data_IF_337463373853
#
_entry.id   IF_337463373853
#
_cell.length_a   1.000
_cell.length_b   1.000
_cell.length_c   1.000
_cell.angle_alpha   90.00
_cell.angle_beta   90.00
_cell.angle_gamma   90.00
#
_symmetry.space_group_name_H-M   'P 1'
#
loop_
_entity.id
_entity.type
_entity.pdbx_description
1 polymer ?
#
# COMPACT_ATOMS: atom_id res chain seq x y z
N UNK A 1 14.94 -23.99 -31.46
CA UNK A 1 13.70 -22.93 -31.42
C UNK A 1 13.73 -21.32 -31.38
N UNK A 2 13.51 -20.21 -32.28
CA UNK A 2 13.64 -18.91 -32.38
C UNK A 2 12.92 -18.00 -31.26
N UNK A 3 13.16 -17.27 -31.17
CA UNK A 3 12.94 -16.54 -29.81
C UNK A 3 11.53 -16.27 -29.93
N UNK A 4 10.18 -16.65 -29.24
CA UNK A 4 8.38 -16.35 -29.46
C UNK A 4 8.41 -14.91 -29.66
N UNK A 5 7.68 -14.40 -30.25
CA UNK A 5 7.60 -12.94 -30.55
C UNK A 5 5.91 -13.04 -29.65
N UNK A 6 6.22 -11.33 -29.03
CA UNK A 6 5.10 -10.95 -28.00
C UNK A 6 5.26 -9.62 -28.16
N UNK A 7 3.25 -9.50 -28.75
CA UNK A 7 3.17 -8.36 -28.50
C UNK A 7 2.76 -7.91 -27.33
N UNK A 8 3.04 -6.41 -26.93
CA UNK A 8 2.42 -5.80 -25.63
C UNK A 8 1.05 -5.26 -25.60
N UNK A 9 0.49 -5.25 -26.84
CA UNK A 9 -1.21 -5.49 -27.07
C UNK A 9 -1.74 -6.56 -26.15
N UNK A 10 -1.14 -7.37 -26.69
CA UNK A 10 -2.04 -9.50 -26.50
C UNK A 10 -1.22 -9.34 -24.85
N UNK A 11 -0.33 -8.86 -24.30
CA UNK A 11 0.08 -9.05 -22.91
C UNK A 11 -1.03 -8.03 -21.98
N UNK A 12 -1.17 -6.85 -22.27
CA UNK A 12 -1.78 -5.84 -21.54
C UNK A 12 -3.44 -6.61 -21.64
N UNK A 13 -3.94 -7.08 -22.46
CA UNK A 13 -5.14 -7.42 -22.99
C UNK A 13 -5.51 -9.02 -22.00
N UNK A 14 -4.52 -9.64 -22.03
CA UNK A 14 -4.51 -11.15 -21.21
C UNK A 14 -4.16 -10.58 -19.80
N UNK A 15 -3.26 -9.40 -19.27
CA UNK A 15 -3.47 -9.22 -17.71
C UNK A 15 -4.71 -8.61 -17.27
N UNK A 16 -5.57 -7.65 -18.05
CA UNK A 16 -7.24 -7.40 -17.62
C UNK A 16 -7.68 -8.21 -17.70
N UNK A 17 -7.37 -9.27 -18.58
CA UNK A 17 -8.57 -10.49 -18.21
C UNK A 17 -8.38 -11.01 -17.23
N UNK A 18 -7.20 -11.63 -16.85
CA UNK A 18 -6.34 -12.14 -15.72
C UNK A 18 -6.88 -11.67 -14.02
N UNK A 19 -6.94 -9.87 -14.18
CA UNK A 19 -7.32 -8.81 -13.36
C UNK A 19 -8.96 -9.28 -12.83
N UNK A 20 -9.32 -8.91 -14.16
CA UNK A 20 -11.16 -9.27 -14.17
C UNK A 20 -11.33 -10.31 -13.14
N UNK A 21 -10.79 -11.61 -13.84
CA UNK A 21 -11.40 -12.81 -13.22
C UNK A 21 -10.85 -13.04 -12.07
N UNK A 22 -9.91 -12.16 -11.03
CA UNK A 22 -9.60 -12.24 -9.83
C UNK A 22 -10.56 -12.00 -9.21
N UNK A 23 -11.21 -10.26 -10.01
CA UNK A 23 -12.13 -9.79 -8.90
C UNK A 23 -13.76 -10.92 -9.36
N UNK A 24 -13.87 -11.21 -9.99
CA UNK A 24 -14.87 -12.11 -10.47
C UNK A 24 -14.70 -13.41 -9.30
N UNK A 25 -14.18 -13.65 -9.12
CA UNK A 25 -13.44 -15.10 -8.31
C UNK A 25 -13.40 -14.35 -7.02
N UNK A 26 -12.69 -13.47 -6.70
CA UNK A 26 -13.56 -12.78 -5.60
C UNK A 26 -15.39 -12.32 -4.95
N UNK A 27 -15.48 -11.95 -5.98
CA UNK A 27 -16.76 -11.76 -5.70
C UNK A 27 -17.91 -12.96 -5.39
N UNK A 28 -17.42 -14.31 -5.71
CA UNK A 28 -18.23 -15.25 -5.61
C UNK A 28 -18.09 -16.25 -4.25
N UNK A 29 -19.67 -16.31 -3.69
CA UNK A 29 -20.74 -16.47 -2.57
C UNK A 29 -19.48 -17.47 -1.99
N UNK A 30 -19.27 -18.43 -2.51
CA UNK A 30 -18.92 -19.76 -1.77
C UNK A 30 -17.76 -20.44 -2.73
N UNK A 31 -16.56 -20.32 -1.97
CA UNK A 31 -15.22 -20.66 -2.75
C UNK A 31 -14.19 -21.11 -1.45
N UNK A 32 -14.41 -21.78 -0.56
CA UNK A 32 -13.29 -22.25 0.25
C UNK A 32 -11.51 -22.29 0.01
N UNK A 33 -11.34 -22.27 -1.34
CA UNK A 33 -9.86 -21.69 -1.81
C UNK A 33 -10.04 -20.57 -2.61
N UNK A 34 -10.30 -19.39 -1.91
CA UNK A 34 -10.71 -18.08 -3.19
C UNK A 34 -9.29 -17.24 -2.83
N UNK A 35 -8.92 -16.86 -1.61
CA UNK A 35 -7.96 -16.08 -1.47
C UNK A 35 -6.32 -16.71 -2.28
N UNK A 36 -6.60 -17.77 -2.50
CA UNK A 36 -5.45 -18.75 -3.20
C UNK A 36 -5.50 -18.05 -4.43
N UNK A 37 -6.49 -18.64 -5.14
CA UNK A 37 -6.83 -18.08 -6.58
C UNK A 37 -6.80 -16.73 -6.89
N UNK A 38 -7.63 -15.88 -6.24
CA UNK A 38 -7.28 -13.95 -6.48
C UNK A 38 -6.27 -13.82 -6.23
N UNK A 39 -5.12 -14.21 -5.29
CA UNK A 39 -3.91 -14.30 -4.99
C UNK A 39 -2.92 -14.52 -6.36
N UNK A 40 -3.16 -15.66 -6.73
CA UNK A 40 -2.75 -15.89 -7.73
C UNK A 40 -2.71 -15.20 -9.42
N UNK A 41 -3.98 -14.75 -9.35
CA UNK A 41 -4.61 -14.36 -10.38
C UNK A 41 -4.09 -13.08 -10.62
N UNK A 42 -4.01 -11.81 -9.34
CA UNK A 42 -3.87 -10.67 -9.38
C UNK A 42 -1.86 -10.55 -9.44
N UNK A 43 -0.98 -11.65 -9.03
CA UNK A 43 -0.12 -11.64 -9.06
C UNK A 43 0.53 -12.31 -10.43
N UNK A 44 -0.27 -13.25 -11.28
CA UNK A 44 -0.01 -13.10 -12.83
C UNK A 44 -0.86 -11.86 -13.51
N UNK A 45 -1.81 -10.90 -13.25
CA UNK A 45 -1.92 -9.99 -13.91
C UNK A 45 -1.00 -9.09 -13.54
N UNK A 46 -0.20 -8.77 -12.76
CA UNK A 46 0.66 -8.13 -12.78
C UNK A 46 2.04 -8.21 -13.14
N UNK A 47 2.37 -9.83 -12.90
CA UNK A 47 3.47 -9.86 -14.18
C UNK A 47 3.35 -9.82 -15.75
N UNK A 48 2.22 -9.90 -16.11
CA UNK A 48 1.76 -9.61 -17.74
C UNK A 48 1.57 -7.98 -17.83
N UNK A 49 1.46 -7.42 -16.61
CA UNK A 49 0.81 -5.63 -17.13
C UNK A 49 2.65 -5.16 -17.16
N UNK A 50 3.71 -5.73 -15.75
CA UNK A 50 4.92 -5.45 -16.25
C UNK A 50 5.77 -5.84 -17.65
N UNK A 51 5.64 -7.14 -18.40
CA UNK A 51 6.11 -7.41 -19.20
C UNK A 51 5.44 -6.60 -20.84
N UNK A 52 4.07 -6.51 -20.50
CA UNK A 52 3.60 -5.43 -21.43
C UNK A 52 4.21 -4.09 -21.39
N UNK A 53 4.34 -3.40 -20.20
CA UNK A 53 5.16 -2.30 -20.72
C UNK A 53 6.77 -2.51 -20.83
N UNK A 54 7.44 -3.22 -20.23
CA UNK A 54 8.76 -3.76 -20.83
C UNK A 54 8.75 -3.56 -22.31
N UNK A 55 7.94 -4.19 -22.85
CA UNK A 55 7.60 -4.69 -24.49
C UNK A 55 7.65 -2.80 -25.18
N UNK A 56 6.64 -2.40 -24.58
CA UNK A 56 5.79 -0.95 -24.91
C UNK A 56 6.83 -0.11 -24.88
N UNK A 57 8.13 -0.14 -24.04
CA UNK A 57 9.39 0.66 -24.27
C UNK A 57 10.42 -0.39 -25.09
N UNK A 58 10.24 -0.94 -26.02
CA UNK A 58 11.61 -2.05 -26.69
C UNK A 58 12.33 -2.82 -25.64
N UNK A 59 12.29 -2.87 -24.83
CA UNK A 59 13.24 -3.63 -23.49
C UNK A 59 12.70 -5.56 -23.54
N UNK A 60 13.56 -6.48 -23.32
CA UNK A 60 13.77 -7.74 -23.35
C UNK A 60 12.62 -8.19 -22.05
N UNK A 61 12.06 -9.20 -22.24
CA UNK A 61 11.20 -10.32 -21.57
C UNK A 61 11.64 -11.28 -20.93
N UNK A 62 12.70 -11.72 -21.59
CA UNK A 62 13.10 -13.00 -21.39
C UNK A 62 14.75 -13.39 -20.80
N UNK A 63 14.86 -14.55 -19.88
CA UNK A 63 16.11 -14.45 -19.58
C UNK A 63 16.78 -15.16 -20.54
N UNK A 64 18.34 -15.66 -20.79
CA UNK A 64 19.29 -15.93 -21.31
C UNK A 64 18.72 -17.30 -21.55
N UNK A 65 19.17 -17.34 -23.32
CA UNK A 65 18.94 -19.22 -23.70
C UNK A 65 19.57 -19.81 -22.78
N UNK A 66 18.79 -20.79 -22.28
CA UNK A 66 20.28 -22.20 -21.88
C UNK A 66 19.92 -23.23 -23.06
N UNK A 67 20.84 -23.75 -23.31
CA UNK A 67 21.30 -24.71 -24.71
C UNK A 67 20.24 -26.22 -24.14
N UNK A 68 19.27 -26.49 -24.86
CA UNK A 68 18.15 -27.78 -24.50
C UNK A 68 17.25 -27.36 -24.14
N UNK A 69 17.08 -25.87 -23.34
CA UNK A 69 15.47 -25.37 -22.58
C UNK A 69 14.66 -24.61 -23.81
N UNK A 70 13.84 -24.64 -23.06
CA UNK A 70 13.00 -23.41 -23.79
C UNK A 70 13.34 -21.69 -23.38
N UNK A 71 12.50 -21.02 -23.71
CA UNK A 71 12.41 -19.50 -23.45
C UNK A 71 11.86 -19.19 -22.27
N UNK A 72 13.12 -18.90 -21.17
CA UNK A 72 11.82 -18.25 -20.21
C UNK A 72 11.41 -17.19 -19.80
N UNK A 73 10.44 -16.61 -19.76
CA UNK A 73 9.96 -15.20 -19.50
C UNK A 73 10.37 -14.50 -18.09
N UNK A 74 11.10 -13.49 -17.74
CA UNK A 74 10.81 -12.95 -16.64
C UNK A 74 9.56 -13.21 -15.52
N UNK A 75 10.06 -13.33 -14.20
CA UNK A 75 9.12 -13.46 -13.03
C UNK A 75 8.99 -12.26 -12.89
N UNK A 76 7.39 -12.12 -12.04
CA UNK A 76 7.39 -10.68 -11.46
C UNK A 76 8.33 -9.92 -11.09
N UNK A 77 9.15 -10.21 -9.94
CA UNK A 77 10.80 -9.48 -9.65
C UNK A 77 11.12 -9.10 -10.26
N UNK A 78 12.21 -10.35 -11.00
CA UNK A 78 12.73 -9.75 -12.43
C UNK A 78 11.89 -8.62 -13.23
N UNK A 79 10.60 -8.64 -13.10
CA UNK A 79 9.96 -7.56 -14.12
C UNK A 79 9.99 -6.10 -12.90
N UNK A 80 9.93 -6.53 -12.33
CA UNK A 80 9.96 -4.84 -11.17
C UNK A 80 11.51 -4.55 -11.26
N UNK A 81 12.46 -5.21 -11.11
CA UNK A 81 13.81 -4.75 -11.00
C UNK A 81 14.39 -4.23 -12.52
N UNK A 82 13.99 -4.87 -13.73
CA UNK A 82 14.11 -4.22 -15.20
C UNK A 82 12.99 -2.77 -15.09
N UNK A 83 12.21 -2.76 -14.32
CA UNK A 83 11.28 -1.68 -14.26
C UNK A 83 11.98 -0.53 -13.77
N UNK A 84 12.53 -0.69 -12.67
CA UNK A 84 13.38 0.16 -11.64
C UNK A 84 14.70 0.29 -12.48
N UNK A 85 15.30 -0.22 -13.28
CA UNK A 85 16.42 -0.48 -13.47
C UNK A 85 16.48 0.88 -15.29
N UNK A 86 15.02 0.74 -15.84
CA UNK A 86 14.77 1.73 -17.01
C UNK A 86 14.12 2.58 -16.93
N UNK A 87 13.94 2.83 -15.20
CA UNK A 87 12.97 4.12 -14.77
C UNK A 87 11.54 4.15 -15.68
N UNK A 88 11.06 3.01 -15.65
CA UNK A 88 9.24 2.99 -16.22
C UNK A 88 8.49 3.13 -15.49
N UNK A 89 8.97 3.74 -14.00
CA UNK A 89 7.16 3.53 -13.44
C UNK A 89 6.89 5.07 -13.56
N UNK A 90 5.54 4.89 -13.97
CA UNK A 90 4.89 6.32 -14.20
C UNK A 90 5.01 7.20 -12.97
N UNK A 91 5.31 8.81 -12.93
CA UNK A 91 4.97 9.68 -11.74
C UNK A 91 4.06 10.26 -11.12
N UNK A 92 3.10 9.23 -11.56
CA UNK A 92 1.75 9.67 -11.41
C UNK A 92 1.50 8.07 -9.90
N UNK A 93 2.33 7.27 -9.89
CA UNK A 93 2.19 6.68 -9.46
C UNK A 93 3.52 6.10 -8.22
N UNK A 94 3.50 6.05 -7.25
CA UNK A 94 4.15 5.72 -6.17
C UNK A 94 5.07 4.46 -5.90
N UNK A 95 6.12 3.81 -6.76
CA UNK A 95 6.70 2.79 -7.26
C UNK A 95 7.15 2.19 -5.68
N UNK A 96 6.98 2.80 -5.10
CA UNK A 96 7.74 1.95 -3.99
C UNK A 96 7.16 1.36 -2.69
N UNK A 97 5.73 1.89 -2.72
CA UNK A 97 4.36 1.66 -2.04
C UNK A 97 3.92 0.17 -2.74
N UNK A 98 3.76 0.09 -4.39
CA UNK A 98 3.51 -1.04 -5.46
C UNK A 98 4.68 -1.90 -5.40
N UNK A 99 5.83 -1.70 -5.01
CA UNK A 99 6.54 -2.55 -5.13
C UNK A 99 6.75 -3.71 -3.48
N UNK A 100 6.21 -2.99 -2.77
CA UNK A 100 6.16 -3.39 -1.11
C UNK A 100 4.94 -4.14 -1.20
N UNK A 101 3.98 -3.26 -1.52
CA UNK A 101 2.45 -4.64 -2.19
C UNK A 101 2.94 -5.57 -3.36
N UNK A 102 3.32 -5.42 -3.68
CA UNK A 102 3.60 -6.99 -5.21
C UNK A 102 4.70 -7.75 -4.22
N UNK A 103 5.61 -7.43 -3.26
CA UNK A 103 6.33 -7.91 -2.98
C UNK A 103 5.69 -9.30 -1.31
N UNK A 104 4.78 -8.44 -1.23
CA UNK A 104 4.03 -9.04 0.11
C UNK A 104 3.02 -10.18 -0.67
N UNK A 105 2.41 -10.01 -1.64
CA UNK A 105 1.75 -10.59 -2.17
C UNK A 105 1.98 -11.46 -2.94
N UNK A 106 3.32 -11.57 -3.39
CA UNK A 106 4.33 -12.85 -4.04
C UNK A 106 4.68 -13.86 -3.00
N UNK A 107 5.35 -13.17 -1.96
CA UNK A 107 5.76 -14.00 -1.00
C UNK A 107 4.34 -15.31 -0.31
N UNK A 108 3.38 -14.34 -0.23
CA UNK A 108 2.01 -14.77 0.19
C UNK A 108 1.73 -15.99 -0.55
N UNK A 109 1.77 -15.66 -1.75
CA UNK A 109 1.48 -16.64 -3.32
C UNK A 109 2.22 -18.03 -3.03
N UNK A 110 3.70 -17.43 -2.60
CA UNK A 110 4.61 -18.53 -2.49
C UNK A 110 4.72 -19.56 -1.37
N UNK A 111 3.76 -18.80 -0.57
CA UNK A 111 3.49 -19.73 0.69
C UNK A 111 1.84 -20.51 0.50
N UNK A 112 1.01 -19.86 -0.10
CA UNK A 112 -0.04 -20.42 0.00
C UNK A 112 -0.89 -21.49 -0.97
N UNK A 113 0.43 -21.69 -2.29
CA UNK A 113 0.96 -22.49 -2.95
C UNK A 113 1.15 -23.98 -2.68
N UNK A 114 2.02 -23.84 -1.50
CA UNK A 114 2.90 -24.66 -1.14
C UNK A 114 2.66 -25.52 0.04
N UNK A 115 1.61 -23.84 1.05
CA UNK A 115 1.47 -24.69 2.52
C UNK A 115 -0.03 -24.27 2.62
N UNK A 116 -0.79 -24.68 3.73
CA UNK A 116 -2.12 -24.63 4.58
C UNK A 116 -2.28 -23.49 4.91
N UNK A 117 -2.60 -22.08 4.60
CA UNK A 117 -2.75 -20.75 5.36
C UNK A 117 -3.86 -20.72 6.74
N UNK A 118 -4.14 -20.20 7.67
CA UNK A 118 -5.17 -19.88 8.50
C UNK A 118 -5.95 -18.76 8.44
N UNK A 119 -7.46 -19.25 8.49
CA UNK A 119 -8.09 -18.30 7.54
C UNK A 119 -7.85 -16.86 8.69
N UNK A 120 -7.27 -17.25 9.28
CA UNK A 120 -7.07 -15.65 10.27
C UNK A 120 -6.67 -14.43 9.36
N UNK A 121 -5.53 -15.21 8.45
CA UNK A 121 -4.55 -14.34 7.40
C UNK A 121 -5.52 -13.68 6.35
N UNK A 122 -6.39 -14.59 6.13
CA UNK A 122 -7.15 -14.29 4.81
C UNK A 122 -7.60 -12.68 4.62
N UNK A 123 -8.13 -12.11 6.54
CA UNK A 123 -8.43 -10.54 6.51
C UNK A 123 -7.94 -9.56 6.01
N UNK A 124 -6.50 -10.06 6.91
CA UNK A 124 -5.34 -9.29 6.30
C UNK A 124 -5.04 -9.16 4.75
N UNK A 125 -4.96 -10.10 4.47
CA UNK A 125 -4.78 -10.44 3.02
C UNK A 125 -5.38 -9.61 2.15
N UNK A 126 -6.67 -9.16 2.27
CA UNK A 126 -7.70 -8.37 1.93
C UNK A 126 -7.46 -6.91 1.18
N UNK A 127 -6.87 -5.93 2.31
CA UNK A 127 -6.48 -5.20 2.45
C UNK A 127 -5.49 -4.77 1.43
N UNK A 128 -4.45 -5.55 1.10
CA UNK A 128 -3.60 -5.58 0.35
C UNK A 128 -3.85 -5.83 -1.16
N UNK A 129 -4.77 -7.14 -1.55
CA UNK A 129 -5.46 -7.68 -2.63
C UNK A 129 -6.28 -6.57 -3.19
N UNK A 130 -6.93 -5.31 -2.13
CA UNK A 130 -7.54 -4.22 -2.92
C UNK A 130 -7.13 -3.41 -3.03
N UNK A 131 -5.74 -3.25 -2.35
CA UNK A 131 -5.27 -1.74 -2.68
C UNK A 131 -4.05 -2.26 -3.99
N UNK A 132 -3.71 -3.41 -4.64
CA UNK A 132 -3.22 -4.03 -5.45
C UNK A 132 -3.87 -3.86 -6.29
N UNK A 133 -5.26 -3.82 -6.57
CA UNK A 133 -6.04 -3.96 -7.63
C UNK A 133 -5.73 -1.90 -7.91
N UNK A 134 -6.53 -1.30 -6.91
CA UNK A 134 -6.19 0.30 -7.18
C UNK A 134 -5.00 0.51 -7.60
N UNK A 135 -3.90 0.20 -7.08
CA UNK A 135 -2.39 0.18 -8.08
C UNK A 135 -2.33 0.28 -9.34
N UNK A 136 -3.26 -0.92 -9.63
CA UNK A 136 -3.01 -1.89 -11.23
C UNK A 136 -3.55 -1.10 -11.70
N UNK A 137 -5.28 -0.28 -11.49
CA UNK A 137 -6.10 0.15 -12.53
C UNK A 137 -5.33 1.39 -12.91
N UNK A 138 -3.90 2.44 -12.00
CA UNK A 138 -3.97 3.39 -12.06
C UNK A 138 -2.06 3.10 -12.46
N UNK A 139 -1.49 2.25 -12.01
CA UNK A 139 -0.49 1.64 -13.58
C UNK A 139 -1.27 1.74 -14.89
N UNK A 140 -2.57 0.73 -15.25
CA UNK A 140 -2.58 0.66 -16.11
C UNK A 140 -3.24 2.39 -17.46
N UNK A 141 -3.55 2.80 -16.62
CA UNK A 141 -4.20 3.91 -16.76
C UNK A 141 -2.87 4.93 -17.28
N UNK A 142 -1.89 5.14 -16.54
CA UNK A 142 -0.64 5.62 -16.82
C UNK A 142 -0.03 5.65 -17.84
N UNK A 143 -0.03 3.95 -18.10
CA UNK A 143 1.16 3.18 -19.17
C UNK A 143 0.18 3.05 -20.44
N UNK A 144 -1.23 2.60 -20.46
CA UNK A 144 -1.31 2.01 -21.44
C UNK A 144 -2.73 3.19 -21.86
N UNK A 145 -3.01 3.94 -21.02
CA UNK A 145 -4.80 4.93 -21.58
C UNK A 145 -5.47 3.89 -21.56
N UNK A 146 -6.09 3.47 -20.65
CA UNK A 146 -6.77 1.91 -20.96
C UNK A 146 -7.41 2.28 -19.13
N UNK A 147 -8.76 2.21 -18.94
CA UNK A 147 -8.91 1.88 -17.48
C UNK A 147 -9.64 0.55 -17.31
N UNK A 148 -9.70 -0.09 -16.02
CA UNK A 148 -10.39 -1.42 -15.98
C UNK A 148 -11.96 -1.15 -15.64
N UNK A 149 -12.38 0.18 -15.49
CA UNK A 149 -13.49 -0.15 -15.74
C UNK A 149 -14.31 0.10 -16.53
N UNK A 150 -13.76 0.15 -17.85
CA UNK A 150 -14.11 0.15 -19.24
C UNK A 150 -14.22 -1.50 -19.39
N UNK A 151 -13.66 -2.20 -18.80
CA UNK A 151 -14.39 -3.86 -19.05
C UNK A 151 -14.87 -4.11 -17.79
N UNK A 152 -15.64 -3.72 -17.33
CA UNK A 152 -16.24 -4.21 -16.16
C UNK A 152 -17.93 -3.30 -16.33
N UNK A 153 -19.15 -4.62 -15.94
CA UNK A 153 -20.38 -3.87 -15.18
C UNK A 153 -20.69 -3.74 -14.69
N UNK A 154 -20.17 -2.47 -13.55
CA UNK A 154 -20.28 -2.00 -11.91
C UNK A 154 -21.35 -2.66 -10.97
N UNK A 155 -22.65 -2.80 -11.97
CA UNK A 155 -24.05 -2.65 -10.99
C UNK A 155 -24.18 -4.26 -11.06
N UNK A 156 -22.98 -4.81 -11.18
CA UNK A 156 -23.45 -6.38 -10.56
C UNK A 156 -22.68 -6.58 -9.36
N UNK A 157 -22.60 -5.75 -8.16
CA UNK A 157 -22.55 -5.70 -6.97
C UNK A 157 -23.47 -6.59 -6.44
N UNK A 158 -23.05 -7.36 -4.95
CA UNK A 158 -24.26 -8.47 -4.96
C UNK A 158 -25.49 -7.74 -4.20
N UNK A 159 -26.93 -8.11 -4.73
CA UNK A 159 -27.86 -7.87 -3.66
C UNK A 159 -27.39 -8.92 -2.62
N UNK A 160 -27.02 -8.22 -1.71
CA UNK A 160 -26.73 -8.89 -0.26
C UNK A 160 -28.13 -8.72 0.68
N UNK A 161 -28.72 -9.80 1.16
CA UNK A 161 -29.69 -9.63 1.93
C UNK A 161 -29.22 -8.78 3.10
N UNK A 162 -27.91 -8.71 3.65
CA UNK A 162 -27.00 -7.92 4.29
C UNK A 162 -25.84 -7.53 4.48
N UNK A 163 -25.47 -6.23 4.88
CA UNK A 163 -24.16 -5.79 4.49
C UNK A 163 -22.79 -6.54 4.80
N UNK A 164 -22.21 -6.84 4.27
CA UNK A 164 -20.73 -7.87 5.25
C UNK A 164 -19.93 -6.33 6.10
N UNK A 165 -20.71 -6.17 6.95
CA UNK A 165 -19.78 -5.47 8.94
C UNK A 165 -19.34 -6.42 9.33
N UNK A 166 -18.20 -6.90 8.93
CA UNK A 166 -17.75 -8.42 10.12
C UNK A 166 -16.80 -9.19 9.90
N UNK A 167 -15.39 -8.76 9.93
CA UNK A 167 -14.10 -9.43 9.78
C UNK A 167 -12.83 -8.89 10.59
N UNK A 168 -13.12 -7.72 11.23
CA UNK A 168 -11.88 -7.98 12.31
C UNK A 168 -12.73 -7.61 14.09
N UNK A 169 -12.53 -9.15 14.67
CA UNK A 169 -13.40 -9.29 16.03
C UNK A 169 -13.23 -10.51 16.59
N UNK A 170 -11.81 -11.18 15.70
CA UNK A 170 -11.68 -12.71 16.52
C UNK A 170 -10.07 -12.93 15.79
N UNK A 171 -9.47 -12.28 16.24
CA UNK A 171 -8.34 -12.95 16.09
C UNK A 171 -8.04 -13.53 17.76
N UNK A 172 -8.43 -14.12 18.33
CA UNK A 172 -7.78 -15.15 19.08
C UNK A 172 -7.17 -16.32 18.51
N UNK A 173 -6.32 -16.45 18.05
CA UNK A 173 -5.10 -18.00 18.24
C UNK A 173 -5.65 -18.97 18.65
N UNK A 174 -6.14 -19.49 18.31
CA UNK A 174 -6.16 -20.70 18.96
C UNK A 174 -6.22 -22.15 18.00
N UNK A 175 -5.19 -21.53 17.29
CA UNK A 175 -4.17 -22.01 16.38
C UNK A 175 -3.08 -23.39 16.74
N UNK A 176 -3.63 -24.01 16.23
CA UNK A 176 -2.56 -25.39 16.71
C UNK A 176 -0.79 -25.14 16.79
N UNK A 177 0.13 -25.02 17.61
CA UNK A 177 0.96 -24.86 17.68
C UNK A 177 2.10 -23.99 16.67
N UNK A 178 2.30 -24.80 15.61
CA UNK A 178 2.71 -25.16 14.30
C UNK A 178 2.15 -23.86 13.26
N UNK A 179 0.97 -24.09 13.32
CA UNK A 179 0.19 -22.97 12.18
C UNK A 179 0.25 -21.64 12.42
N UNK A 180 0.42 -21.29 14.19
CA UNK A 180 0.81 -20.16 14.85
C UNK A 180 2.24 -19.77 14.19
N UNK A 181 3.04 -20.27 14.71
CA UNK A 181 4.27 -19.96 13.80
C UNK A 181 4.73 -18.90 12.49
N UNK A 182 4.14 -20.14 11.90
CA UNK A 182 4.05 -19.91 10.32
C UNK A 182 3.30 -18.59 10.01
N UNK A 183 1.87 -18.08 10.74
CA UNK A 183 1.65 -16.87 10.54
C UNK A 183 2.16 -15.50 11.47
N UNK A 184 2.68 -16.07 12.71
CA UNK A 184 3.37 -15.20 13.39
C UNK A 184 5.23 -14.33 12.55
N UNK A 185 5.89 -15.94 11.71
CA UNK A 185 7.05 -15.23 10.87
C UNK A 185 6.33 -14.75 9.71
N UNK A 186 5.18 -14.65 8.60
CA UNK A 186 4.23 -14.09 8.13
C UNK A 186 4.16 -12.37 8.88
N UNK A 187 3.61 -12.35 9.29
CA UNK A 187 3.64 -11.13 10.48
C UNK A 187 4.89 -10.43 10.38
N UNK A 188 5.87 -10.97 11.22
CA UNK A 188 7.33 -10.85 11.32
C UNK A 188 7.72 -9.87 9.84
N UNK A 189 7.60 -10.99 9.10
CA UNK A 189 8.19 -10.62 7.71
C UNK A 189 7.48 -9.18 7.30
N UNK A 190 6.08 -8.98 7.32
CA UNK A 190 5.22 -7.74 6.87
C UNK A 190 5.33 -6.84 7.41
N UNK A 191 5.98 -6.55 8.84
CA UNK A 191 6.18 -6.03 9.61
C UNK A 191 7.80 -4.78 9.06
N UNK A 192 8.98 -5.88 8.75
CA UNK A 192 9.97 -5.62 8.33
C UNK A 192 9.96 -4.74 6.72
N UNK A 193 8.97 -5.82 5.96
CA UNK A 193 8.67 -5.09 4.60
C UNK A 193 8.12 -3.57 4.39
N UNK A 194 7.23 -3.24 5.35
CA UNK A 194 6.44 -2.02 5.79
C UNK A 194 7.47 -1.08 6.26
N UNK A 195 8.44 -1.37 7.20
CA UNK A 195 9.21 -0.70 7.87
C UNK A 195 9.74 -0.22 7.20
N UNK A 196 10.34 -1.33 5.97
CA UNK A 196 11.33 -0.94 5.05
C UNK A 196 11.05 0.03 4.24
N UNK A 197 9.63 -0.37 3.46
CA UNK A 197 8.96 0.91 2.32
C UNK A 197 8.76 1.85 3.14
N UNK A 198 8.61 2.26 4.63
CA UNK A 198 8.48 3.27 5.51
C UNK A 198 9.67 4.37 5.33
N UNK A 199 10.74 3.34 5.59
CA UNK A 199 12.07 3.96 5.41
C UNK A 199 12.57 4.84 4.50
N UNK A 200 11.75 4.30 3.27
CA UNK A 200 12.34 4.28 1.90
C UNK A 200 10.96 5.87 1.18
N UNK A 201 10.37 5.78 2.61
CA UNK A 201 9.22 7.47 2.40
C UNK A 201 8.57 6.69 0.82
N UNK A 202 7.42 5.32 1.40
CA UNK A 202 6.88 4.79 0.27
C UNK A 202 5.48 5.66 1.13
N UNK A 203 4.53 5.80 0.66
CA UNK A 203 3.10 6.29 0.31
C UNK A 203 2.63 5.03 1.17
N UNK A 204 1.82 4.81 2.28
CA UNK A 204 1.88 3.83 2.94
C UNK A 204 0.15 3.25 2.72
N UNK A 205 -0.54 4.34 2.41
CA UNK A 205 -1.77 4.17 1.30
C UNK A 205 -1.37 3.38 0.04
N UNK A 206 -0.30 3.32 -0.67
CA UNK A 206 0.11 2.39 -1.65
C UNK A 206 0.42 1.13 -1.37
N UNK A 207 0.48 1.10 -0.40
CA UNK A 207 0.77 -0.41 0.37
C UNK A 207 -0.52 -1.64 0.88
N UNK A 208 -1.26 -0.81 1.68
CA UNK A 208 -2.72 -1.10 1.57
C UNK A 208 -3.57 -0.36 2.62
N UNK A 209 -4.70 -0.45 2.52
CA UNK A 209 -5.67 0.07 2.56
C UNK A 209 -6.07 0.05 4.26
N UNK A 210 -5.72 1.73 4.99
CA UNK A 210 -6.22 1.60 6.33
C UNK A 210 -7.65 1.58 6.62
N UNK A 211 -8.34 1.04 7.22
CA UNK A 211 -9.74 1.48 7.35
C UNK A 211 -10.04 1.66 9.23
N UNK A 212 -9.92 2.96 9.08
CA UNK A 212 -10.79 3.95 10.81
C UNK A 212 -12.27 3.10 10.84
N UNK A 213 -12.36 2.68 11.99
CA UNK A 213 -13.38 2.02 12.59
C UNK A 213 -13.66 2.89 13.87
N UNK A 214 -14.60 4.44 13.38
CA UNK A 214 -15.09 4.91 14.68
C UNK A 214 -16.54 4.32 15.36
N UNK A 215 -16.14 4.15 15.65
CA UNK A 215 -17.13 3.41 17.23
C UNK A 215 -17.63 4.70 17.88
N UNK A 216 -19.12 5.05 17.96
CA UNK A 216 -20.16 6.15 18.08
C UNK A 216 -21.01 5.07 19.11
N UNK A 217 -20.72 5.03 20.81
CA UNK A 217 -22.10 4.69 21.15
C UNK A 217 -23.34 5.26 20.99
N UNK A 218 -24.56 5.30 20.03
CA UNK A 218 -25.69 5.94 20.33
C UNK A 218 -26.82 5.23 21.09
N UNK A 219 -27.33 5.76 21.93
CA UNK A 219 -28.58 5.08 22.59
C UNK A 219 -29.83 4.70 21.97
N UNK A 220 -29.91 5.04 21.03
CA UNK A 220 -30.95 4.51 19.67
C UNK A 220 -30.67 4.59 18.70
N UNK A 221 -30.17 3.66 18.07
CA UNK A 221 -30.08 3.43 16.65
C UNK A 221 -31.03 2.50 15.17
N UNK A 222 -32.20 2.79 14.94
CA UNK A 222 -33.15 1.64 14.12
C UNK A 222 -32.76 1.35 13.38
N UNK A 223 -31.16 1.38 12.47
CA UNK A 223 -30.52 0.93 11.49
C UNK A 223 -29.36 1.52 11.57
N UNK A 224 -28.28 0.36 12.35
CA UNK A 224 -26.73 0.75 12.39
C UNK A 224 -26.33 -0.06 11.14
N UNK A 225 -25.03 0.36 10.76
CA UNK A 225 -24.59 -0.92 9.75
C UNK A 225 -23.51 -1.36 10.73
N UNK A 226 -23.25 -1.59 12.35
CA UNK A 226 -22.90 -1.77 13.54
C UNK A 226 -23.12 -2.04 14.74
N UNK A 227 -24.12 -3.09 14.53
CA UNK A 227 -24.42 -3.64 16.34
C UNK A 227 -23.38 -4.32 17.30
N UNK A 228 -22.56 -3.80 18.24
CA UNK A 228 -22.65 -4.27 19.19
C UNK A 228 -22.79 -5.24 20.56
N UNK A 229 -23.86 -6.20 19.96
CA UNK A 229 -24.53 -6.00 21.47
C UNK A 229 -23.06 -6.70 22.59
N UNK A 230 -23.44 -6.11 23.82
CA UNK A 230 -23.04 -6.14 25.14
C UNK A 230 -23.48 -7.18 26.09
N UNK A 231 -22.92 -8.38 25.83
CA UNK A 231 -23.13 -9.83 26.20
C UNK A 231 -23.10 -9.36 27.54
N UNK A 232 -23.80 -8.99 29.10
CA UNK A 232 -23.11 -9.12 29.93
C UNK A 232 -22.66 -10.99 30.93
N UNK A 233 -22.55 -12.08 30.11
CA UNK A 233 -21.87 -12.92 30.63
C UNK A 233 -20.76 -13.49 29.82
N UNK A 234 -20.21 -13.32 28.64
CA UNK A 234 -18.76 -13.53 28.36
C UNK A 234 -17.91 -12.58 29.06
N UNK A 235 -16.46 -13.07 28.94
CA UNK A 235 -15.33 -12.26 29.52
C UNK A 235 -15.01 -11.03 28.25
N UNK A 236 -15.74 -9.94 28.63
CA UNK A 236 -15.60 -8.53 27.58
C UNK A 236 -14.24 -7.99 27.71
N UNK A 237 -13.59 -8.77 26.82
CA UNK A 237 -11.93 -8.09 26.52
C UNK A 237 -12.37 -7.09 25.22
N UNK A 238 -12.47 -5.63 26.06
CA UNK A 238 -12.25 -4.75 24.73
C UNK A 238 -10.85 -4.45 24.71
N UNK A 239 -10.11 -4.83 23.39
CA UNK A 239 -9.13 -4.46 22.32
C UNK A 239 -9.59 -3.41 22.10
N UNK A 240 -9.24 -2.46 23.02
CA UNK A 240 -8.88 -1.16 23.05
C UNK A 240 -7.18 -1.06 23.09
N UNK A 241 -6.86 -2.04 21.28
CA UNK A 241 -5.39 -1.62 21.40
C UNK A 241 -4.59 -0.13 21.47
N UNK A 242 -4.23 0.09 22.56
CA UNK A 242 -3.63 1.71 22.87
C UNK A 242 -2.43 1.46 21.54
N UNK A 243 -2.09 2.01 20.78
CA UNK A 243 -1.10 1.74 19.77
C UNK A 243 -0.16 3.03 20.21
N UNK A 244 1.23 2.39 20.75
CA UNK A 244 2.18 2.75 21.01
C UNK A 244 2.29 4.06 20.42
N UNK A 245 1.75 5.53 21.05
CA UNK A 245 2.32 6.68 19.75
C UNK A 245 4.00 6.73 19.09
N UNK A 246 5.39 6.05 19.74
CA UNK A 246 6.25 6.05 19.43
C UNK A 246 6.14 4.71 17.83
N UNK A 247 5.03 4.01 17.65
CA UNK A 247 5.15 2.79 16.94
C UNK A 247 4.63 3.84 15.86
N UNK A 248 3.74 4.75 15.99
CA UNK A 248 2.80 5.16 14.68
C UNK A 248 3.59 6.63 14.12
N UNK A 249 4.76 7.15 14.95
CA UNK A 249 5.23 8.40 14.60
C UNK A 249 6.66 8.03 14.86
N UNK A 250 7.72 7.07 14.36
CA UNK A 250 8.80 6.95 15.04
C UNK A 250 10.14 7.93 14.76
N UNK A 251 9.92 9.29 14.03
CA UNK A 251 11.08 9.69 13.57
C UNK A 251 10.68 11.53 14.57
N UNK A 252 11.81 11.36 15.15
CA UNK A 252 12.36 12.92 15.25
C UNK A 252 12.26 14.04 14.51
N UNK A 253 12.04 15.09 14.16
CA UNK A 253 12.26 16.31 13.71
C UNK A 253 13.54 16.28 12.48
N UNK A 254 14.86 15.49 13.30
CA UNK A 254 16.07 15.35 12.48
C UNK A 254 15.96 14.18 11.72
N UNK A 255 15.70 13.31 12.13
CA UNK A 255 16.13 11.93 11.49
C UNK A 255 14.69 12.16 10.42
N UNK A 256 13.71 12.70 10.47
CA UNK A 256 12.71 12.95 9.69
C UNK A 256 13.06 13.99 8.41
N UNK A 257 13.93 14.59 8.72
CA UNK A 257 15.21 15.90 7.35
C UNK A 257 16.09 14.68 6.82
N UNK A 258 16.88 13.76 8.08
CA UNK A 258 18.07 12.90 7.31
C UNK A 258 17.33 12.18 6.43
N UNK A 259 16.11 11.39 6.62
CA UNK A 259 15.97 9.86 5.97
C UNK A 259 15.57 10.93 4.59
N UNK A 260 14.35 12.09 4.72
CA UNK A 260 14.07 12.83 3.70
C UNK A 260 14.92 12.81 2.63
N UNK A 261 16.52 13.70 3.23
CA UNK A 261 17.76 13.43 2.54
C UNK A 261 18.23 12.37 1.68
N UNK A 262 17.78 11.47 2.30
CA UNK A 262 19.02 9.49 1.78
C UNK A 262 17.41 9.07 0.70
N UNK A 263 16.55 9.34 0.64
CA UNK A 263 15.03 9.03 0.29
C UNK A 263 15.13 9.74 -1.22
N UNK A 264 15.67 11.18 -1.33
CA UNK A 264 15.50 12.23 -2.41
C UNK A 264 16.95 11.99 -2.63
N UNK A 265 17.54 11.39 -3.34
CA UNK A 265 18.68 11.13 -4.32
C UNK A 265 18.87 12.04 -4.40
N UNK A 266 17.82 12.91 -5.95
CA UNK A 266 18.19 13.65 -6.34
C UNK A 266 17.19 15.29 -6.17
N UNK A 267 18.40 16.44 -5.91
CA UNK A 267 17.58 17.89 -5.23
C UNK A 267 18.41 18.23 -4.46
N UNK A 268 17.95 19.46 -3.36
CA UNK A 268 18.04 20.51 -2.57
C UNK A 268 18.50 19.50 -1.00
N UNK A 269 19.53 19.49 -0.42
CA UNK A 269 19.79 18.87 0.87
C UNK A 269 18.12 19.87 1.70
N UNK A 270 17.46 18.90 2.04
CA UNK A 270 16.17 19.42 2.95
C UNK A 270 17.04 19.96 4.55
N UNK A 271 16.68 21.05 5.21
CA UNK A 271 17.00 21.59 6.49
C UNK A 271 15.81 21.18 7.74
N UNK A 272 16.30 21.37 8.45
CA UNK A 272 15.21 21.51 9.82
C UNK A 272 14.31 22.71 9.75
N UNK A 273 14.62 24.18 8.57
CA UNK A 273 14.08 25.22 8.30
C UNK A 273 13.03 24.95 7.26
N UNK A 274 13.14 23.79 6.19
CA UNK A 274 12.25 23.67 5.04
C UNK A 274 10.78 22.60 5.89
N UNK A 275 11.64 22.02 7.04
CA UNK A 275 10.45 21.08 7.32
C UNK A 275 9.51 21.99 8.36
N UNK A 276 9.93 22.89 8.71
CA UNK A 276 9.12 24.17 9.77
C UNK A 276 8.58 24.93 8.93
N UNK A 277 9.03 25.37 7.47
CA UNK A 277 8.12 25.63 6.44
C UNK A 277 7.37 25.12 5.81
N UNK A 278 7.05 23.98 5.35
CA UNK A 278 6.04 22.92 5.07
C UNK A 278 5.64 22.76 6.03
N UNK A 279 5.37 22.33 7.14
CA UNK A 279 5.05 22.41 8.81
C UNK A 279 3.91 23.13 8.73
N UNK A 280 4.37 24.58 8.58
CA UNK A 280 3.47 25.78 8.36
C UNK A 280 2.33 25.88 7.72
N UNK A 281 2.80 25.45 6.20
CA UNK A 281 1.95 26.15 5.67
C UNK A 281 0.75 25.28 4.93
N UNK A 282 1.05 23.44 5.38
CA UNK A 282 0.24 22.56 4.83
C UNK A 282 -0.30 22.12 6.65
N UNK A 283 -0.27 22.19 7.29
CA UNK A 283 -0.81 22.39 8.74
C UNK A 283 -0.36 21.23 9.41
N UNK A 284 0.86 20.79 8.93
CA UNK A 284 0.61 19.08 9.54
C UNK A 284 1.50 19.06 10.83
N UNK A 285 1.22 19.64 11.55
CA UNK A 285 1.32 20.02 12.87
C UNK A 285 -0.13 19.33 13.67
N UNK A 286 -0.98 20.14 12.95
CA UNK A 286 -2.42 20.25 13.28
C UNK A 286 -3.21 18.71 13.06
N UNK A 287 -2.35 18.32 12.13
CA UNK A 287 -2.86 16.38 11.56
C UNK A 287 -1.83 15.56 12.36
N UNK A 288 -2.93 14.63 13.17
CA UNK A 288 -2.39 13.11 14.04
C UNK A 288 -1.78 12.62 12.68
N UNK A 289 -2.36 12.51 11.71
CA UNK A 289 -1.56 11.49 10.43
C UNK A 289 0.26 12.04 10.21
N UNK A 290 0.18 13.27 10.60
CA UNK A 290 1.36 13.37 10.26
C UNK A 290 2.36 13.57 11.32
N UNK A 291 2.08 14.71 12.05
CA UNK A 291 3.04 14.34 13.40
C UNK A 291 2.28 14.61 14.81
N UNK A 292 2.82 14.06 16.10
CA UNK A 292 2.05 13.90 17.06
C UNK A 292 3.21 14.71 17.95
N UNK A 293 2.37 15.22 19.33
CA UNK A 293 3.18 15.85 20.62
C UNK A 293 2.14 15.21 21.66
N UNK A 294 3.53 14.80 22.49
CA UNK A 294 2.83 13.83 23.82
C UNK A 294 2.52 15.26 24.61
N UNK A 295 1.65 14.80 25.55
CA UNK A 295 1.49 15.41 26.71
C UNK A 295 2.47 16.26 27.42
N UNK A 296 3.86 15.21 27.66
CA UNK A 296 4.35 15.44 28.33
C UNK A 296 6.33 16.13 27.47
N UNK A 297 6.04 15.73 26.44
CA UNK A 297 7.13 15.80 25.30
C UNK A 297 6.96 17.17 24.56
N UNK A 298 8.16 18.50 24.97
CA UNK A 298 7.93 19.86 23.62
C UNK A 298 7.98 19.52 22.66
N UNK A 299 8.43 18.24 22.09
CA UNK A 299 9.09 17.96 20.45
C UNK A 299 8.32 17.23 20.12
N UNK A 300 7.67 17.55 18.82
CA UNK A 300 7.07 16.78 18.10
C UNK A 300 7.43 15.40 16.69
N UNK A 301 7.24 14.46 17.43
CA UNK A 301 7.34 13.07 16.60
C UNK A 301 6.70 12.91 14.80
N UNK A 302 7.31 12.78 14.32
CA UNK A 302 6.49 12.61 12.68
C UNK A 302 6.31 10.65 12.14
N UNK A 303 5.37 10.56 11.71
CA UNK A 303 5.31 9.45 10.68
C UNK A 303 6.13 9.39 9.75
N UNK A 304 5.73 7.90 9.09
CA UNK A 304 6.19 7.76 7.53
C UNK A 304 5.26 8.64 6.51
N UNK A 305 4.55 9.04 6.86
CA UNK A 305 3.32 9.42 6.16
C UNK A 305 4.24 10.59 5.73
N UNK A 306 4.53 11.53 6.85
CA UNK A 306 5.37 13.03 7.11
C UNK A 306 6.53 12.65 5.89
N UNK A 307 7.01 11.96 5.47
CA UNK A 307 8.25 11.43 4.91
C UNK A 307 7.87 11.14 3.26
N UNK A 308 6.72 10.23 3.50
CA UNK A 308 5.80 10.60 1.91
C UNK A 308 6.08 11.74 1.08
N UNK A 309 4.59 12.54 2.16
CA UNK A 309 4.83 14.19 1.82
C UNK A 309 5.76 15.60 1.44
N UNK A 310 7.11 15.07 2.33
CA UNK A 310 8.59 15.44 2.10
C UNK A 310 8.76 14.99 0.56
N UNK A 311 9.20 13.60 0.62
CA UNK A 311 9.61 13.35 -0.36
C UNK A 311 8.83 13.61 -2.43
N UNK A 312 7.69 13.67 -2.32
CA UNK A 312 6.35 14.20 -2.98
C UNK A 312 6.53 15.32 -3.44
N UNK A 313 7.35 16.58 -2.79
CA UNK A 313 7.66 17.90 -3.11
C UNK A 313 8.18 18.27 -4.16
N UNK A 314 8.21 18.98 -4.68
CA UNK A 314 8.95 19.41 -5.97
C UNK A 314 10.60 21.17 -5.25
N UNK A 315 11.53 21.06 -5.61
CA UNK A 315 12.56 21.88 -4.66
C UNK A 315 12.23 23.47 -5.17
N UNK A 316 11.21 23.22 -6.33
CA UNK A 316 10.27 24.97 -6.47
C UNK A 316 9.15 24.99 -5.42
N UNK A 317 8.33 23.59 -4.94
CA UNK A 317 7.53 24.23 -3.99
C UNK A 317 8.30 24.26 -2.15
N UNK A 318 9.45 23.99 -2.14
CA UNK A 318 9.83 24.16 -1.26
C UNK A 318 10.76 25.56 -0.86
N UNK A 319 11.23 26.11 -2.53
CA UNK A 319 11.66 27.77 -2.31
C UNK A 319 10.51 28.30 -1.96
N UNK A 320 9.16 28.05 -2.95
CA UNK A 320 8.27 28.97 -2.87
C UNK A 320 7.54 29.45 -1.38
N UNK A 321 7.37 28.11 -0.29
CA UNK A 321 7.24 27.82 0.31
C UNK A 321 8.06 28.94 1.61
N UNK A 322 9.41 28.80 1.49
CA UNK A 322 10.09 29.47 2.29
C UNK A 322 10.01 30.87 1.91
N UNK A 323 9.78 31.73 1.05
CA UNK A 323 9.85 32.52 0.78
C UNK A 323 8.56 33.36 1.19
N UNK A 324 7.22 32.24 1.23
CA UNK A 324 5.79 32.47 1.82
C UNK A 324 6.05 32.54 3.43
N UNK A 325 6.27 31.70 4.01
CA UNK A 325 6.73 31.61 5.20
C UNK A 325 8.32 32.60 5.95
N UNK A 326 8.80 33.70 5.08
CA UNK A 326 9.64 34.64 4.98
C UNK A 326 8.99 35.96 5.25
N UNK A 327 7.67 36.16 4.52
CA UNK A 327 6.59 37.17 3.94
C UNK A 327 6.13 37.34 5.59
N UNK A 328 5.08 35.90 5.87
CA UNK A 328 4.63 35.93 7.30
C UNK A 328 5.43 35.92 8.20
N UNK A 329 6.83 36.02 8.37
CA UNK A 329 7.80 36.39 9.81
C UNK A 329 8.19 38.14 9.57
N UNK A 330 7.85 38.82 8.47
CA UNK A 330 7.93 39.87 8.26
C UNK A 330 6.80 40.31 8.90
N UNK A 331 5.45 40.19 8.37
CA UNK A 331 4.22 40.90 8.81
C UNK A 331 3.94 40.81 10.38
N UNK A 332 4.10 38.97 10.74
CA UNK A 332 4.16 38.95 12.11
C UNK A 332 5.48 39.90 12.82
N UNK A 333 6.43 40.72 12.09
CA UNK A 333 7.17 41.34 12.96
C UNK A 333 6.60 42.83 13.20
N UNK A 334 5.84 42.83 11.89
CA UNK A 334 5.53 44.52 11.54
C UNK A 334 4.13 44.95 12.58
N UNK A 335 3.49 43.84 12.75
CA UNK A 335 2.11 43.80 13.51
C UNK A 335 2.33 43.44 15.44
N UNK A 336 3.72 43.15 15.65
CA UNK A 336 3.87 43.56 16.91
C UNK A 336 4.81 44.62 17.31
N UNK A 337 5.38 45.72 16.42
CA UNK A 337 5.61 47.19 17.32
C UNK A 337 4.38 47.73 17.28
#
# INVERSE_FOLDING_TARGET
>A
MARPYVSHKKLCDNSRAAMLAAIEVYNKPQTTYREQVVTVLVVNAWELILKAALRKSRKNIFYKKKRGEDYRSFSLEHCIAEMDKYRLWPETVDGDGVRANLHILTDYRNKIIHLYVADDLNSVLYMFLQQSIVNYRDFVLAIFDKDLADDITWTLLPLAARTPSDTIRSLRVDGDVKSAQVVEDFLRDLRQIIGKAESLGADMGRIAIVQEINLQSGKKISRADLEVAINQGAPTTIVQRKVDPNDTHPFSAGELVERANEVRKHGRKLTMHDLTCMAWRHGLREDTKYAWRGKHNPSWVWSGDALSFLKNQTDEDFDRVREEYKNYLREKRRGKK
#
